data_IF_031121321067
#
_entry.id   IF_031121321067
#
_cell.length_a   1.000
_cell.length_b   1.000
_cell.length_c   1.000
_cell.angle_alpha   90.00
_cell.angle_beta   90.00
_cell.angle_gamma   90.00
#
_symmetry.space_group_name_H-M   'P 1'
#
loop_
_entity.id
_entity.type
_entity.pdbx_description
1 polymer ?
#
# COMPACT_ATOMS: atom_id res chain seq x y z
N UNK A 1 -7.45 -7.77 -14.64
CA UNK A 1 -8.19 -8.37 -12.96
C UNK A 1 -7.39 -7.50 -12.23
N UNK A 2 -8.25 -6.54 -11.99
CA UNK A 2 -7.35 -5.73 -11.23
C UNK A 2 -7.49 -5.82 -9.83
N UNK A 3 -6.07 -5.95 -9.12
CA UNK A 3 -6.41 -7.19 -8.07
C UNK A 3 -5.73 -5.81 -7.22
N UNK A 4 -6.35 -4.43 -6.88
CA UNK A 4 -5.96 -3.59 -6.28
C UNK A 4 -6.90 -3.33 -5.15
N UNK A 5 -8.14 -4.19 -5.24
CA UNK A 5 -9.46 -3.65 -4.21
C UNK A 5 -8.90 -4.65 -3.05
N UNK A 6 -7.96 -5.29 -3.21
CA UNK A 6 -7.94 -6.59 -1.55
C UNK A 6 -6.49 -5.77 -1.02
N UNK A 7 -6.06 -4.75 -1.54
CA UNK A 7 -4.97 -4.37 -0.18
C UNK A 7 -5.01 -3.80 1.29
N UNK A 8 -5.93 -3.34 1.69
CA UNK A 8 -6.25 -3.08 3.00
C UNK A 8 -7.64 -3.39 3.56
N UNK A 9 -7.68 -4.41 4.02
CA UNK A 9 -9.18 -4.91 4.80
C UNK A 9 -9.79 -4.23 5.85
N UNK A 10 -10.33 -3.18 6.04
CA UNK A 10 -11.20 -2.18 6.73
C UNK A 10 -10.92 -2.59 8.58
N UNK A 11 -10.89 -4.02 8.87
CA UNK A 11 -10.99 -4.48 10.08
C UNK A 11 -9.68 -4.27 10.74
N UNK A 12 -8.71 -3.80 9.76
CA UNK A 12 -7.27 -3.39 10.42
C UNK A 12 -7.51 -2.08 11.24
N UNK A 13 -8.07 -1.09 9.95
CA UNK A 13 -7.91 0.25 10.05
C UNK A 13 -9.07 0.27 11.91
N UNK A 14 -10.27 -0.23 11.75
CA UNK A 14 -10.79 -0.95 13.13
C UNK A 14 -10.27 -1.29 14.33
N UNK A 15 -9.49 -2.10 14.38
CA UNK A 15 -8.32 -2.77 15.35
C UNK A 15 -7.38 -1.44 15.96
N UNK A 16 -6.71 -1.26 14.87
CA UNK A 16 -5.84 -0.07 14.35
C UNK A 16 -6.37 1.38 15.74
N UNK A 17 -7.93 1.79 15.68
CA UNK A 17 -8.19 2.79 15.66
C UNK A 17 -8.82 2.13 17.54
N UNK A 18 -9.22 1.08 17.35
CA UNK A 18 -9.60 0.84 18.96
C UNK A 18 -8.40 0.58 19.21
N UNK A 19 -7.16 0.75 19.15
CA UNK A 19 -6.30 0.52 20.11
C UNK A 19 -5.74 2.18 19.91
N UNK A 20 -5.66 2.67 19.21
CA UNK A 20 -5.31 4.16 19.57
C UNK A 20 -6.51 4.85 20.57
N UNK A 21 -7.42 4.37 20.31
CA UNK A 21 -8.35 4.92 21.07
C UNK A 21 -8.40 4.87 22.85
N UNK A 22 -8.09 3.48 22.95
CA UNK A 22 -8.06 2.54 24.43
C UNK A 22 -6.49 3.44 24.94
N UNK A 23 -5.09 3.89 23.81
CA UNK A 23 -4.36 4.50 24.62
C UNK A 23 -4.82 6.07 24.72
N UNK A 24 -5.59 6.60 24.14
CA UNK A 24 -6.17 8.36 24.58
C UNK A 24 -6.92 8.28 25.38
N UNK A 25 -7.98 7.13 25.99
CA UNK A 25 -8.59 7.08 27.25
C UNK A 25 -7.84 6.79 28.56
N UNK A 26 -6.66 6.15 28.22
CA UNK A 26 -5.89 5.53 29.13
C UNK A 26 -5.23 7.20 30.27
N UNK A 27 -6.10 7.58 31.19
CA UNK A 27 -5.41 8.47 32.22
C UNK A 27 -3.90 8.58 32.38
N UNK A 28 -3.15 9.42 32.40
CA UNK A 28 -1.64 9.75 32.60
C UNK A 28 -0.87 9.43 33.88
N UNK A 29 -1.24 8.46 34.30
CA UNK A 29 -0.84 7.79 35.41
C UNK A 29 -0.90 6.36 36.26
N UNK A 30 -0.15 5.38 35.92
CA UNK A 30 -0.22 4.02 36.46
C UNK A 30 0.89 3.25 35.90
N UNK A 31 1.75 2.38 36.23
CA UNK A 31 2.59 1.93 35.99
C UNK A 31 2.08 0.78 34.79
N UNK A 32 2.71 0.72 33.79
CA UNK A 32 2.09 0.27 32.64
C UNK A 32 1.88 0.71 31.26
N UNK A 33 2.37 2.21 31.40
CA UNK A 33 3.16 2.59 30.22
C UNK A 33 3.60 2.17 29.20
N UNK A 34 4.76 1.38 29.87
CA UNK A 34 5.69 0.41 28.83
C UNK A 34 5.19 -0.42 28.51
N UNK A 35 4.04 -1.48 28.99
CA UNK A 35 3.77 -2.66 28.53
C UNK A 35 3.14 -2.10 27.64
N UNK A 36 1.98 -1.49 27.81
CA UNK A 36 0.96 -0.73 26.96
C UNK A 36 1.89 -0.43 25.40
N UNK A 37 3.04 0.55 25.57
CA UNK A 37 3.42 0.87 24.32
C UNK A 37 4.25 -0.30 23.52
N UNK A 38 4.97 -1.46 24.33
CA UNK A 38 4.80 -3.18 23.79
C UNK A 38 3.97 -3.27 23.38
N UNK A 39 2.85 -3.48 23.70
CA UNK A 39 1.75 -4.16 23.09
C UNK A 39 1.20 -3.48 21.83
N UNK A 40 0.96 -2.16 22.38
CA UNK A 40 0.88 -1.39 20.44
C UNK A 40 1.94 -1.79 19.48
N UNK A 41 3.38 -1.87 19.77
CA UNK A 41 4.14 -1.92 19.11
C UNK A 41 4.36 -3.02 18.37
N UNK A 42 4.32 -4.26 18.95
CA UNK A 42 3.54 -5.63 18.81
C UNK A 42 2.50 -6.09 17.80
N UNK A 43 1.45 -5.15 18.12
CA UNK A 43 0.09 -5.32 17.03
C UNK A 43 0.31 -4.20 15.95
N UNK A 44 1.02 -3.50 15.72
CA UNK A 44 1.64 -2.56 14.69
C UNK A 44 2.55 -3.54 13.79
N UNK A 45 3.62 -3.84 14.53
CA UNK A 45 4.26 -4.92 14.01
C UNK A 45 3.59 -6.04 13.24
N UNK A 46 2.69 -6.90 14.25
CA UNK A 46 1.96 -8.44 13.52
C UNK A 46 0.99 -7.35 12.13
N UNK A 47 0.83 -6.27 12.36
CA UNK A 47 -0.41 -5.61 11.19
C UNK A 47 0.65 -6.00 9.98
N UNK A 48 1.67 -4.73 9.99
CA UNK A 48 2.45 -4.63 8.86
C UNK A 48 2.97 -5.67 8.59
N UNK A 49 3.46 -6.78 9.70
CA UNK A 49 4.13 -8.12 8.82
C UNK A 49 2.79 -8.98 7.78
N UNK A 50 1.51 -8.39 8.11
CA UNK A 50 0.40 -9.06 7.50
C UNK A 50 0.01 -8.08 6.15
N UNK A 51 0.73 -7.05 6.15
CA UNK A 51 0.34 -6.47 5.21
C UNK A 51 1.76 -6.71 3.74
N UNK A 52 1.41 -7.04 2.46
CA UNK A 52 2.30 -7.57 1.59
C UNK A 52 3.37 -6.28 1.25
N UNK A 53 4.10 -5.58 2.03
CA UNK A 53 4.64 -4.48 2.17
C UNK A 53 5.70 -4.37 0.93
N UNK A 54 6.16 -3.89 -0.10
CA UNK A 54 7.13 -3.90 -0.74
C UNK A 54 7.58 -2.40 0.04
N UNK A 55 8.96 -2.34 -0.42
CA UNK A 55 9.76 -0.89 -0.18
C UNK A 55 9.24 -0.04 -0.86
N UNK A 56 9.57 1.33 -0.48
CA UNK A 56 9.45 2.18 -1.52
C UNK A 56 10.37 2.44 -2.75
N UNK A 57 11.36 1.98 -2.44
CA UNK A 57 12.36 1.94 -3.96
C UNK A 57 11.64 0.72 -4.73
N UNK A 58 11.65 -0.21 -4.27
CA UNK A 58 10.24 -1.33 -5.06
C UNK A 58 9.22 -0.80 -5.72
N UNK A 59 8.22 -0.16 -5.21
CA UNK A 59 7.09 0.64 -5.51
C UNK A 59 7.58 1.47 -6.89
N UNK A 60 8.46 2.26 -6.66
CA UNK A 60 8.86 3.60 -7.52
C UNK A 60 9.64 3.14 -8.86
N UNK A 61 10.66 1.59 -8.71
CA UNK A 61 10.99 1.22 -9.89
C UNK A 61 9.84 0.21 -10.45
N UNK A 62 8.61 -0.29 -9.77
CA UNK A 62 7.89 -0.77 -10.35
C UNK A 62 7.10 0.43 -11.14
N UNK A 63 6.84 1.50 -10.39
CA UNK A 63 6.04 2.71 -11.48
C UNK A 63 6.75 2.94 -12.59
N UNK A 64 8.39 3.36 -12.58
CA UNK A 64 9.13 3.41 -13.91
C UNK A 64 8.95 2.77 -14.69
N UNK A 65 8.81 1.39 -14.68
CA UNK A 65 8.58 0.54 -15.09
C UNK A 65 6.92 0.53 -16.12
N UNK A 66 5.98 0.56 -15.48
CA UNK A 66 4.98 0.62 -16.23
C UNK A 66 4.82 2.27 -16.90
N UNK A 67 5.54 3.01 -16.41
CA UNK A 67 5.66 4.09 -17.26
C UNK A 67 5.89 4.44 -18.67
N UNK A 68 7.70 3.22 -18.62
CA UNK A 68 8.29 3.13 -19.73
C UNK A 68 7.28 2.26 -20.84
N UNK A 69 6.35 1.69 -20.12
CA UNK A 69 5.59 0.71 -20.69
C UNK A 69 4.07 1.30 -21.32
N UNK A 70 3.73 2.06 -20.84
CA UNK A 70 2.95 3.02 -21.16
C UNK A 70 3.43 3.93 -22.90
N UNK A 71 4.62 4.48 -22.64
CA UNK A 71 5.19 5.28 -23.24
C UNK A 71 5.64 4.38 -25.01
N UNK A 72 6.12 2.96 -24.50
CA UNK A 72 6.61 2.01 -25.69
C UNK A 72 4.76 1.87 -26.21
N UNK A 73 3.86 1.18 -25.51
CA UNK A 73 2.60 0.95 -26.05
C UNK A 73 2.35 2.23 -26.71
N UNK A 74 2.33 3.09 -26.46
CA UNK A 74 1.40 4.73 -27.60
C UNK A 74 2.62 4.77 -28.97
N UNK A 75 3.96 4.28 -28.87
CA UNK A 75 4.45 4.40 -29.82
C UNK A 75 4.11 3.01 -31.10
N UNK A 76 3.58 2.42 -30.21
CA UNK A 76 3.72 1.10 -31.20
C UNK A 76 2.16 0.91 -32.05
N UNK A 77 1.59 1.44 -30.86
CA UNK A 77 -0.19 1.88 -31.43
C UNK A 77 -0.34 3.24 -32.49
N UNK A 78 0.59 4.10 -32.53
CA UNK A 78 0.82 5.05 -33.52
C UNK A 78 1.57 4.46 -34.66
N UNK A 79 2.60 3.29 -34.72
CA UNK A 79 2.88 2.80 -35.73
C UNK A 79 2.28 1.89 -36.08
N UNK A 80 1.18 0.99 -35.55
CA UNK A 80 0.27 0.48 -36.21
C UNK A 80 -0.63 1.08 -37.22
N UNK A 81 -1.47 1.75 -36.72
CA UNK A 81 -2.28 3.16 -37.20
C UNK A 81 -1.47 3.42 -38.42
N UNK A 82 -0.49 4.26 -38.82
CA UNK A 82 0.25 4.56 -39.64
C UNK A 82 0.84 3.70 -40.53
N UNK A 83 0.73 2.33 -40.48
CA UNK A 83 1.00 1.43 -41.30
C UNK A 83 -0.75 0.94 -41.70
N UNK A 84 -1.64 0.80 -41.21
CA UNK A 84 -2.87 0.40 -41.54
C UNK A 84 -3.43 1.67 -42.40
N UNK A 85 -2.83 2.98 -42.30
CA UNK A 85 -3.38 3.97 -43.44
C UNK A 85 -2.84 4.38 -44.16
N UNK A 86 -1.60 3.34 -44.40
CA UNK A 86 -0.97 3.12 -46.19
C UNK A 86 -1.51 2.01 -46.90
N UNK A 87 -1.84 0.88 -45.97
CA UNK A 87 -2.48 -0.39 -46.46
C UNK A 87 -4.05 -0.09 -46.98
N UNK A 88 -4.60 1.14 -46.45
CA UNK A 88 -6.11 1.77 -47.47
C UNK A 88 -6.07 2.64 -48.44
#
# INVERSE_FOLDING_TARGET
>A
MLKGAEMLDPKMFENLSQTMTQFLQGNSSLPGQEAMQQQIKTVLQSSFAKLDLVTREEFDAQAAVLQRTREKLEQLEAMVAELESKES
#
